data_IF_173494228930
#
_entry.id   IF_173494228930
#
_cell.length_a   1.000
_cell.length_b   1.000
_cell.length_c   1.000
_cell.angle_alpha   90.00
_cell.angle_beta   90.00
_cell.angle_gamma   90.00
#
_symmetry.space_group_name_H-M   'P 1'
#
loop_
_entity.id
_entity.type
_entity.pdbx_description
1 polymer ?
#
# COMPACT_ATOMS: atom_id res chain seq x y z
N UNK A 1 -23.75 15.86 -3.36
CA UNK A 1 -23.65 14.69 -2.30
C UNK A 1 -23.76 16.55 -1.31
N UNK A 2 -25.04 15.86 0.16
CA UNK A 2 -24.95 17.20 1.18
C UNK A 2 -23.30 16.67 2.10
N UNK A 3 -23.08 15.28 2.34
CA UNK A 3 -21.60 15.70 3.59
C UNK A 3 -20.31 16.28 2.48
N UNK A 4 -20.36 15.60 1.50
CA UNK A 4 -19.21 16.67 0.90
C UNK A 4 -19.46 18.39 0.36
N UNK A 5 -20.77 18.41 0.53
CA UNK A 5 -21.03 20.06 0.96
C UNK A 5 -20.75 20.37 1.90
N UNK A 6 -21.18 19.92 3.17
CA UNK A 6 -21.28 20.00 4.92
C UNK A 6 -19.75 20.29 5.26
N UNK A 7 -18.67 19.37 4.60
CA UNK A 7 -17.45 19.55 4.98
C UNK A 7 -16.78 20.80 4.26
N UNK A 8 -17.13 20.77 2.64
CA UNK A 8 -16.25 22.01 2.18
C UNK A 8 -16.72 23.17 2.74
N UNK A 9 -17.88 23.43 3.38
CA UNK A 9 -18.27 24.63 4.11
C UNK A 9 -17.92 24.69 5.39
N UNK A 10 -17.64 23.75 6.24
CA UNK A 10 -16.73 23.29 7.40
C UNK A 10 -15.45 23.41 7.26
N UNK A 11 -14.72 23.25 6.42
CA UNK A 11 -13.05 23.27 6.35
C UNK A 11 -13.12 24.86 6.01
N UNK A 12 -13.59 25.62 5.79
CA UNK A 12 -13.48 26.92 5.17
C UNK A 12 -14.06 27.46 6.74
N UNK A 13 -14.46 27.18 8.01
CA UNK A 13 -15.19 27.64 8.76
C UNK A 13 -14.07 27.94 9.62
N UNK A 14 -13.58 28.55 10.26
CA UNK A 14 -12.43 29.36 11.70
C UNK A 14 -13.90 28.79 12.87
N UNK A 15 -12.78 27.61 13.56
CA UNK A 15 -13.06 26.64 14.48
C UNK A 15 -12.41 27.28 15.69
N UNK A 16 -11.62 28.40 15.64
CA UNK A 16 -11.11 29.32 17.04
C UNK A 16 -12.10 30.27 17.85
N UNK A 17 -13.36 30.64 17.06
CA UNK A 17 -14.52 30.98 18.30
C UNK A 17 -15.34 30.01 18.68
N UNK A 18 -15.84 28.83 18.01
CA UNK A 18 -16.67 27.59 18.52
C UNK A 18 -16.40 27.11 19.83
N UNK A 19 -17.80 27.08 20.40
CA UNK A 19 -17.34 26.52 21.73
C UNK A 19 -17.71 24.91 21.61
N UNK A 20 -16.24 24.45 22.76
CA UNK A 20 -15.88 22.57 22.61
C UNK A 20 -17.10 22.21 22.63
N UNK A 21 -18.03 22.26 22.77
CA UNK A 21 -19.19 21.90 23.15
C UNK A 21 -20.40 21.71 21.85
N UNK A 22 -19.88 22.89 20.70
CA UNK A 22 -20.32 22.57 19.71
C UNK A 22 -19.14 21.67 18.55
N UNK A 23 -18.40 21.32 19.12
CA UNK A 23 -16.84 21.11 18.30
C UNK A 23 -17.51 19.59 18.53
N UNK A 24 -17.33 19.07 20.16
CA UNK A 24 -17.60 17.93 20.38
C UNK A 24 -18.40 17.06 21.55
N UNK A 25 -19.05 16.19 21.56
CA UNK A 25 -19.31 15.87 22.53
C UNK A 25 -19.51 14.49 23.38
N UNK A 26 -19.80 14.01 24.74
CA UNK A 26 -18.67 13.24 25.08
C UNK A 26 -19.93 12.13 25.19
N UNK A 27 -19.55 11.05 24.85
CA UNK A 27 -20.19 9.47 24.71
C UNK A 27 -19.26 8.86 25.72
N UNK A 28 -19.81 8.13 26.29
CA UNK A 28 -19.21 6.84 26.88
C UNK A 28 -17.46 7.43 27.76
N UNK A 29 -17.29 8.11 28.24
CA UNK A 29 -16.13 8.40 28.43
C UNK A 29 -14.94 8.77 27.09
N UNK A 30 -15.48 8.77 26.10
CA UNK A 30 -14.71 9.94 24.98
C UNK A 30 -15.38 10.77 24.35
N UNK A 31 -14.61 11.69 23.53
CA UNK A 31 -15.19 12.82 22.93
C UNK A 31 -15.22 12.61 21.69
N UNK A 32 -16.41 13.26 20.74
CA UNK A 32 -16.69 12.80 19.51
C UNK A 32 -16.70 13.80 18.65
N UNK A 33 -16.12 14.37 18.08
CA UNK A 33 -16.18 15.46 17.09
C UNK A 33 -17.46 15.34 16.44
N UNK A 34 -18.41 16.46 16.60
CA UNK A 34 -19.29 16.42 15.94
C UNK A 34 -19.57 17.90 14.64
N UNK A 35 -18.11 18.47 14.57
CA UNK A 35 -18.19 19.75 13.90
C UNK A 35 -18.61 19.33 12.43
N UNK A 36 -18.70 18.07 11.51
CA UNK A 36 -18.74 17.85 10.40
C UNK A 36 -20.15 16.77 9.86
N UNK A 37 -20.73 16.50 10.98
CA UNK A 37 -22.04 15.71 11.05
C UNK A 37 -21.67 15.18 10.35
N UNK A 38 -20.74 14.07 10.07
CA UNK A 38 -20.93 12.93 8.92
C UNK A 38 -21.04 11.51 10.12
N UNK A 39 -21.55 10.96 8.76
CA UNK A 39 -22.24 9.42 9.66
C UNK A 39 -20.76 8.69 10.25
N UNK A 40 -21.18 7.91 11.26
CA UNK A 40 -19.92 7.49 11.79
C UNK A 40 -19.40 6.55 11.04
N UNK A 41 -19.71 5.39 10.37
CA UNK A 41 -18.95 4.93 9.25
C UNK A 41 -17.77 5.70 8.00
N UNK A 42 -18.13 6.90 7.83
CA UNK A 42 -17.47 7.69 7.28
C UNK A 42 -16.22 8.41 8.18
N UNK A 43 -17.05 8.82 9.55
CA UNK A 43 -15.89 8.98 10.52
C UNK A 43 -14.35 8.10 10.74
N UNK A 44 -15.12 6.59 10.75
CA UNK A 44 -14.15 5.75 10.84
C UNK A 44 -13.15 5.23 9.71
N UNK A 45 -14.02 5.55 8.08
CA UNK A 45 -13.28 5.67 7.20
C UNK A 45 -12.15 6.61 7.01
N UNK A 46 -12.51 7.61 7.28
CA UNK A 46 -11.43 9.21 7.15
C UNK A 46 -9.64 9.11 8.33
N UNK A 47 -10.74 8.30 9.41
CA UNK A 47 -9.85 7.79 10.62
C UNK A 47 -9.19 6.88 10.17
N UNK A 48 -9.47 5.91 9.52
CA UNK A 48 -8.61 4.87 8.96
C UNK A 48 -7.47 5.30 8.16
N UNK A 49 -7.83 5.91 6.55
CA UNK A 49 -7.51 7.02 5.69
C UNK A 49 -6.85 7.29 6.11
N UNK A 50 -6.09 8.20 7.38
CA UNK A 50 -5.91 9.01 8.06
C UNK A 50 -4.13 8.34 8.47
N UNK A 51 -4.32 7.12 8.98
CA UNK A 51 -3.55 6.06 9.48
C UNK A 51 -2.34 5.55 7.91
N UNK A 52 -3.77 5.22 6.96
CA UNK A 52 -2.57 4.58 5.68
C UNK A 52 -2.13 5.38 5.04
N UNK A 53 -2.38 6.83 4.63
CA UNK A 53 -1.92 7.73 3.89
C UNK A 53 -0.95 7.67 3.63
N UNK A 54 0.11 6.97 4.44
CA UNK A 54 1.64 7.00 4.24
C UNK A 54 2.38 5.72 3.65
N UNK A 55 1.23 4.41 3.11
CA UNK A 55 1.02 3.70 2.16
C UNK A 55 1.23 3.98 1.02
N UNK A 56 2.22 3.86 -0.09
CA UNK A 56 2.39 3.82 -1.26
C UNK A 56 1.45 3.23 -1.80
N UNK A 57 1.07 1.54 -1.59
CA UNK A 57 0.45 0.58 -2.21
C UNK A 57 -0.95 1.54 -1.99
N UNK A 58 -1.52 1.10 -1.00
CA UNK A 58 -3.00 2.12 -0.52
C UNK A 58 -2.98 3.48 -1.75
N UNK A 59 -2.11 4.27 -1.89
CA UNK A 59 -2.01 5.52 -2.52
C UNK A 59 -1.99 5.02 -3.91
N UNK A 60 -1.81 4.01 -4.81
CA UNK A 60 -1.94 3.16 -5.76
C UNK A 60 -3.24 2.72 -6.43
N UNK A 61 -3.46 2.29 -5.53
CA UNK A 61 -4.86 1.60 -5.59
C UNK A 61 -6.17 3.16 -5.29
N UNK A 62 -6.06 3.89 -4.44
CA UNK A 62 -6.74 4.76 -4.22
C UNK A 62 -6.58 5.36 -5.59
N UNK A 63 -5.88 6.15 -5.87
CA UNK A 63 -5.66 6.71 -7.29
C UNK A 63 -6.53 6.09 -8.95
N UNK A 64 -6.15 4.64 -8.52
CA UNK A 64 -6.87 3.87 -9.99
C UNK A 64 -7.82 3.57 -9.56
N UNK A 65 -8.71 3.62 -8.33
CA UNK A 65 -10.14 3.52 -8.23
C UNK A 65 -10.79 4.89 -8.12
N UNK A 66 -10.02 5.77 -7.97
CA UNK A 66 -10.63 7.28 -8.12
C UNK A 66 -10.46 7.97 -9.17
N UNK A 67 -9.81 7.67 -10.58
CA UNK A 67 -9.67 8.09 -11.52
C UNK A 67 -10.94 7.24 -12.35
N UNK A 68 -11.84 6.45 -11.80
CA UNK A 68 -12.66 5.47 -13.07
C UNK A 68 -14.29 6.30 -12.21
N UNK A 69 -14.17 7.35 -11.38
CA UNK A 69 -15.50 7.80 -11.04
C UNK A 69 -15.69 9.20 -11.83
N UNK A 70 -16.98 8.74 -12.32
CA UNK A 70 -17.36 10.55 -13.00
C UNK A 70 -18.39 11.23 -11.91
N UNK A 71 -18.96 10.51 -10.73
CA UNK A 71 -19.70 11.07 -9.94
C UNK A 71 -18.96 10.91 -8.44
N UNK A 72 -18.81 12.11 -7.33
CA UNK A 72 -18.23 11.42 -6.68
C UNK A 72 -19.04 11.86 -5.24
N UNK A 73 -19.55 10.84 -4.36
CA UNK A 73 -20.40 11.12 -3.31
C UNK A 73 -19.40 10.69 -2.00
N UNK A 74 -19.68 10.59 -0.91
CA UNK A 74 -19.37 10.24 0.13
C UNK A 74 -19.58 8.93 0.13
N UNK A 75 -21.12 7.92 -0.34
CA UNK A 75 -21.19 6.60 -0.52
C UNK A 75 -20.48 6.14 -1.50
N UNK A 76 -20.38 6.46 -2.44
CA UNK A 76 -19.47 5.83 -3.89
C UNK A 76 -18.34 5.23 -2.91
N UNK A 77 -17.91 7.14 -2.22
CA UNK A 77 -16.34 7.02 -1.81
C UNK A 77 -16.38 5.49 -1.30
N UNK A 78 -16.99 5.48 -0.08
CA UNK A 78 -17.39 3.92 1.11
C UNK A 78 -17.45 3.03 0.27
N UNK A 79 -18.58 3.06 -0.51
CA UNK A 79 -18.70 1.39 -0.73
C UNK A 79 -18.13 1.19 -2.16
N UNK A 80 -17.37 1.82 -3.05
CA UNK A 80 -17.24 1.51 -4.12
C UNK A 80 -15.46 1.66 -4.62
N UNK A 81 -15.17 2.49 -3.77
CA UNK A 81 -13.45 2.92 -3.46
C UNK A 81 -13.00 2.12 -2.10
N UNK A 82 -13.28 2.38 -0.78
CA UNK A 82 -12.57 2.35 0.24
C UNK A 82 -12.96 0.64 0.71
N UNK A 83 -14.13 0.39 0.79
CA UNK A 83 -14.23 -1.51 1.42
C UNK A 83 -13.24 -2.04 -0.14
N UNK A 84 -13.44 -1.77 -1.31
CA UNK A 84 -12.75 -2.06 -1.77
C UNK A 84 -11.22 -2.33 -2.28
N UNK A 85 -10.83 -1.23 -1.55
CA UNK A 85 -9.04 -0.84 -1.32
C UNK A 85 -8.68 -1.49 0.34
N UNK A 86 -9.32 -1.72 1.38
CA UNK A 86 -9.43 -2.19 2.12
C UNK A 86 -9.42 -4.35 1.99
N UNK A 87 -10.28 -4.65 1.23
CA UNK A 87 -10.35 -5.68 1.28
C UNK A 87 -9.21 -6.62 -0.01
N UNK A 88 -8.86 -5.59 -1.21
CA UNK A 88 -7.35 -5.45 -1.23
C UNK A 88 -6.42 -5.71 -1.08
N UNK A 89 -5.81 -4.49 -0.14
CA UNK A 89 -4.62 -4.57 0.54
C UNK A 89 -4.67 -5.74 2.29
N UNK A 90 -5.93 -6.26 2.58
CA UNK A 90 -5.67 -7.12 3.47
C UNK A 90 -5.53 -8.30 2.53
N UNK A 91 -5.57 -8.73 1.77
CA UNK A 91 -5.13 -9.64 0.78
C UNK A 91 -3.93 -9.96 0.26
N UNK A 92 -3.48 -8.65 0.13
CA UNK A 92 -2.02 -8.05 -0.40
C UNK A 92 -0.87 -8.83 0.91
N UNK A 93 -1.67 -8.02 1.59
CA UNK A 93 -0.58 -8.44 3.26
C UNK A 93 -0.63 -9.45 3.34
N UNK A 94 -1.93 -10.44 3.19
CA UNK A 94 -2.08 -11.67 3.77
C UNK A 94 -0.85 -12.60 2.93
N UNK A 95 -1.27 -12.31 1.69
CA UNK A 95 -0.12 -13.59 0.48
C UNK A 95 1.15 -12.79 0.49
N UNK A 96 1.38 -11.55 0.94
CA UNK A 96 2.86 -11.35 1.48
C UNK A 96 3.49 -11.83 2.52
N UNK A 97 3.12 -11.57 3.38
CA UNK A 97 3.27 -12.34 4.83
C UNK A 97 3.72 -13.79 5.06
N UNK A 98 2.59 -14.53 3.86
CA UNK A 98 2.20 -15.76 4.27
C UNK A 98 3.57 -16.49 2.68
N UNK A 99 3.95 -15.58 2.00
CA UNK A 99 4.91 -16.09 0.99
C UNK A 99 4.26 -16.60 -0.31
N UNK A 100 3.03 -16.36 -0.19
CA UNK A 100 2.00 -17.27 -1.44
C UNK A 100 1.92 -16.10 -2.41
N UNK A 101 2.22 -14.96 -2.06
CA UNK A 101 2.52 -13.78 -3.52
C UNK A 101 3.76 -14.81 -4.63
N UNK A 102 2.80 -14.50 -5.77
CA UNK A 102 3.29 -14.87 -6.68
C UNK A 102 4.95 -13.38 -7.45
N UNK A 103 5.89 -13.57 -7.73
CA UNK A 103 6.66 -13.45 -7.70
C UNK A 103 6.36 -12.40 -9.14
N UNK A 104 5.65 -12.54 -10.24
CA UNK A 104 5.40 -11.35 -10.78
C UNK A 104 4.62 -10.36 -10.03
N UNK A 105 3.58 -10.42 -8.90
CA UNK A 105 2.64 -9.54 -8.32
C UNK A 105 3.93 -8.71 -6.92
N UNK A 106 4.50 -9.42 -6.58
CA UNK A 106 5.91 -8.89 -5.75
C UNK A 106 6.83 -7.57 -6.65
N UNK A 107 7.01 -8.36 -7.94
CA UNK A 107 7.39 -7.30 -8.96
C UNK A 107 6.61 -5.95 -9.51
N UNK A 108 5.44 -5.98 -9.30
CA UNK A 108 4.85 -5.01 -9.71
C UNK A 108 4.37 -3.87 -8.12
N UNK A 109 4.64 -4.69 -7.32
CA UNK A 109 5.12 -3.81 -6.01
C UNK A 109 6.66 -2.79 -5.86
N UNK A 110 7.59 -3.76 -6.47
CA UNK A 110 9.02 -3.73 -6.15
C UNK A 110 8.92 -2.79 -7.48
N UNK A 111 8.60 -2.74 -8.50
CA UNK A 111 8.69 -1.58 -9.63
C UNK A 111 8.63 -0.16 -8.30
N UNK A 112 7.54 -0.20 -7.39
CA UNK A 112 7.30 0.90 -6.48
C UNK A 112 8.05 1.69 -6.04
N UNK A 113 9.05 0.83 -5.54
CA UNK A 113 9.83 0.85 -4.58
C UNK A 113 11.36 1.06 -5.55
N UNK A 114 10.93 0.99 -6.45
CA UNK A 114 12.86 0.68 -7.52
C UNK A 114 13.38 0.23 -6.77
N UNK A 115 13.43 -1.05 -6.51
CA UNK A 115 14.61 -2.25 -5.80
C UNK A 115 14.68 -1.53 -4.07
N UNK A 116 14.44 -0.38 -3.50
CA UNK A 116 14.39 -0.68 -1.77
C UNK A 116 13.48 -1.12 -1.35
N UNK A 117 14.26 -2.15 -0.84
CA UNK A 117 13.42 -3.58 -0.08
C UNK A 117 13.50 -2.87 1.36
N UNK A 118 13.54 -2.05 1.81
CA UNK A 118 13.68 -1.11 3.47
C UNK A 118 12.48 -0.36 3.20
N UNK A 119 12.00 0.09 2.25
CA UNK A 119 11.05 0.81 1.77
C UNK A 119 9.87 -0.03 1.32
N UNK A 120 10.22 -1.27 0.85
CA UNK A 120 9.16 -2.59 0.93
C UNK A 120 8.99 -3.03 1.97
N UNK A 121 9.96 -3.05 2.66
CA UNK A 121 9.70 -3.55 4.56
C UNK A 121 9.13 -2.78 5.58
N UNK A 122 9.13 -1.66 5.21
CA UNK A 122 8.25 -0.20 6.00
C UNK A 122 6.84 -0.49 5.47
N UNK A 123 6.85 -0.55 3.81
CA UNK A 123 5.76 -1.08 3.73
C UNK A 123 4.72 -1.97 4.25
N UNK A 124 5.27 -3.36 4.52
CA UNK A 124 4.61 -4.53 4.84
C UNK A 124 4.53 -4.38 6.26
N UNK A 125 5.28 -3.51 6.86
CA UNK A 125 4.98 -3.11 8.36
C UNK A 125 3.75 -2.66 8.29
N UNK A 126 3.93 -1.80 8.31
CA UNK A 126 2.78 -0.41 8.31
C UNK A 126 1.50 -1.21 7.97
N UNK A 127 1.05 -2.07 6.97
CA UNK A 127 0.19 -2.54 6.52
C UNK A 127 -0.20 -3.74 7.40
N UNK A 128 0.98 -4.54 7.96
CA UNK A 128 0.61 -5.66 9.52
C UNK A 128 0.25 -4.56 9.93
N UNK A 129 0.81 -3.56 10.38
CA UNK A 129 0.19 -2.88 11.95
C UNK A 129 -1.13 -2.81 12.07
N UNK A 130 -1.48 -2.26 10.15
CA UNK A 130 -2.96 -1.85 10.24
C UNK A 130 -3.91 -2.92 10.38
N UNK A 131 -3.64 -3.83 10.01
CA UNK A 131 -4.75 -4.70 9.58
C UNK A 131 -5.20 -6.03 10.73
N UNK A 132 -4.19 -6.16 11.33
CA UNK A 132 -3.75 -7.46 12.33
C UNK A 132 -3.97 -7.21 13.71
N UNK A 133 -4.65 -8.17 14.72
CA UNK A 133 -4.65 -8.12 15.49
C UNK A 133 -3.54 -8.89 16.63
N UNK A 134 -2.91 -9.71 15.55
CA UNK A 134 -1.68 -10.51 16.50
C UNK A 134 -0.64 -10.05 16.90
N UNK A 135 -0.12 -10.74 17.83
CA UNK A 135 1.52 -10.63 18.41
C UNK A 135 2.34 -9.80 17.31
N UNK A 136 3.05 -8.61 17.74
CA UNK A 136 3.83 -8.08 16.85
C UNK A 136 5.18 -8.57 16.49
N UNK A 137 5.49 -9.70 17.18
CA UNK A 137 6.79 -10.56 16.47
C UNK A 137 6.50 -11.63 15.66
N UNK A 138 5.42 -12.42 16.12
CA UNK A 138 5.33 -13.29 14.76
C UNK A 138 5.30 -12.35 13.71
N UNK A 139 4.49 -11.32 13.27
CA UNK A 139 4.47 -10.89 12.03
C UNK A 139 5.85 -10.41 12.05
N UNK A 140 7.14 -9.59 12.84
CA UNK A 140 8.62 -9.05 12.70
C UNK A 140 9.23 -10.32 11.95
N UNK A 141 8.79 -11.58 12.60
CA UNK A 141 9.93 -12.42 12.15
C UNK A 141 9.34 -13.32 10.72
N UNK A 142 7.88 -13.48 10.33
CA UNK A 142 7.28 -13.65 9.05
C UNK A 142 7.24 -12.98 8.12
N UNK A 143 7.61 -11.32 8.36
CA UNK A 143 7.73 -10.49 7.34
C UNK A 143 10.05 -10.15 6.87
N UNK A 144 10.32 -10.51 7.59
CA UNK A 144 11.66 -10.67 7.59
C UNK A 144 11.90 -11.97 6.57
N UNK A 145 11.16 -13.35 7.19
CA UNK A 145 11.81 -13.85 6.11
C UNK A 145 11.36 -13.78 4.89
N UNK A 146 9.95 -13.18 4.36
CA UNK A 146 9.34 -12.74 3.12
C UNK A 146 10.38 -11.88 2.54
N UNK A 147 10.47 -10.47 3.39
CA UNK A 147 11.82 -9.96 2.69
C UNK A 147 12.95 -10.81 1.86
N UNK A 148 13.36 -11.50 2.67
CA UNK A 148 14.76 -12.47 2.79
C UNK A 148 14.39 -13.07 1.06
N UNK A 149 13.72 -13.76 0.82
CA UNK A 149 13.16 -14.08 0.16
C UNK A 149 12.95 -13.07 -1.75
N UNK A 150 12.41 -12.51 -1.30
CA UNK A 150 12.71 -11.22 -2.26
C UNK A 150 13.39 -10.93 -2.92
N UNK A 151 14.45 -10.48 -1.66
CA UNK A 151 15.64 -9.69 -1.86
C UNK A 151 16.54 -11.15 -2.93
N UNK A 152 16.41 -12.22 -2.49
CA UNK A 152 16.78 -13.27 -2.93
C UNK A 152 16.45 -13.43 -4.50
N UNK A 153 15.35 -13.42 -5.04
CA UNK A 153 14.39 -13.48 -5.98
C UNK A 153 15.06 -12.23 -6.80
N UNK A 154 15.31 -11.19 -6.38
CA UNK A 154 16.16 -10.10 -7.05
C UNK A 154 16.94 -10.39 -7.94
N UNK A 155 18.12 -10.81 -6.79
CA UNK A 155 19.55 -11.56 -7.23
C UNK A 155 19.65 -12.09 -8.45
N UNK A 156 18.01 -13.10 -8.35
CA UNK A 156 18.30 -14.23 -9.61
C UNK A 156 18.43 -13.35 -10.60
N UNK A 157 16.66 -12.45 -10.73
CA UNK A 157 16.32 -11.64 -11.86
C UNK A 157 17.48 -10.58 -12.31
N UNK A 158 18.29 -10.47 -11.50
CA UNK A 158 19.71 -9.35 -11.70
C UNK A 158 20.57 -10.08 -12.67
N UNK A 159 20.83 -11.83 -12.05
CA UNK A 159 21.86 -11.96 -12.64
C UNK A 159 21.55 -12.92 -14.03
N UNK A 160 20.36 -13.10 -14.39
CA UNK A 160 19.93 -13.69 -15.11
C UNK A 160 19.89 -12.18 -16.78
N UNK A 161 19.66 -10.69 -15.86
CA UNK A 161 19.85 -10.17 -17.16
C UNK A 161 20.96 -9.41 -17.17
N UNK A 162 21.67 -9.40 -16.82
CA UNK A 162 23.52 -9.48 -16.61
C UNK A 162 23.98 -10.74 -17.70
N UNK A 163 23.64 -11.83 -17.29
CA UNK A 163 23.87 -12.87 -17.74
C UNK A 163 24.05 -12.80 -19.58
N UNK A 164 21.92 -11.66 -19.68
CA UNK A 164 21.58 -11.95 -21.43
C UNK A 164 22.81 -10.40 -21.25
N UNK A 165 22.88 -9.55 -21.35
CA UNK A 165 23.58 -8.68 -21.51
C UNK A 165 24.84 -8.77 -22.19
N UNK A 166 25.74 -9.67 -21.43
CA UNK A 166 26.51 -10.47 -21.69
C UNK A 166 27.31 -11.60 -22.47
N UNK A 167 25.93 -12.18 -22.69
CA UNK A 167 25.97 -12.65 -24.17
C UNK A 167 25.33 -12.10 -25.23
N UNK A 168 24.53 -11.00 -25.34
CA UNK A 168 24.42 -9.95 -26.33
C UNK A 168 25.67 -9.03 -26.59
N UNK A 169 26.51 -9.04 -26.02
CA UNK A 169 28.00 -8.16 -25.63
C UNK A 169 28.83 -9.31 -26.64
N UNK A 170 29.02 -10.88 -26.59
CA UNK A 170 29.35 -12.01 -26.67
C UNK A 170 29.13 -11.68 -28.34
N UNK A 171 27.89 -11.98 -28.46
CA UNK A 171 27.78 -11.78 -30.02
C UNK A 171 28.04 -10.83 -31.04
N UNK A 172 27.93 -9.33 -30.54
CA UNK A 172 28.25 -8.50 -31.14
C UNK A 172 29.55 -8.19 -31.01
N UNK A 173 30.32 -8.43 -30.31
CA UNK A 173 31.77 -7.88 -30.25
C UNK A 173 32.95 -9.11 -30.83
N UNK A 174 32.06 -10.53 -31.54
CA UNK A 174 32.89 -11.78 -31.81
C UNK A 174 33.43 -12.44 -30.89
N UNK A 175 33.31 -12.39 -29.83
CA UNK A 175 34.00 -12.88 -28.69
C UNK A 175 34.00 -14.58 -28.77
N UNK A 176 35.02 -15.30 -28.97
CA UNK A 176 35.23 -16.64 -28.16
C UNK A 176 35.60 -16.95 -27.16
N UNK A 177 35.25 -18.23 -26.75
CA UNK A 177 35.40 -18.95 -25.38
C UNK A 177 34.26 -19.51 -24.93
N UNK A 178 34.54 -20.38 -23.48
CA UNK A 178 33.45 -21.03 -23.52
C UNK A 178 32.89 -19.90 -22.25
N UNK A 179 31.13 -19.98 -22.66
CA UNK A 179 30.09 -19.02 -21.88
C UNK A 179 28.92 -20.05 -21.39
N UNK A 180 29.50 -21.14 -21.04
CA UNK A 180 28.45 -21.83 -20.57
C UNK A 180 27.61 -21.69 -19.02
N UNK A 181 28.53 -21.59 -18.38
CA UNK A 181 27.72 -20.77 -17.23
C UNK A 181 26.99 -19.58 -17.20
N UNK A 182 27.26 -18.53 -17.96
CA UNK A 182 26.21 -17.73 -18.40
C UNK A 182 25.32 -18.05 -18.93
N UNK A 183 24.65 -18.74 -19.74
CA UNK A 183 24.09 -19.56 -20.49
C UNK A 183 22.75 -20.22 -19.64
N UNK A 184 23.46 -20.71 -18.75
CA UNK A 184 22.99 -21.56 -17.95
C UNK A 184 22.15 -20.45 -16.46
N UNK A 185 22.79 -19.13 -16.78
CA UNK A 185 22.05 -18.38 -15.59
C UNK A 185 20.59 -17.58 -16.61
N UNK A 186 20.80 -17.39 -17.88
CA UNK A 186 20.53 -16.63 -18.52
C UNK A 186 18.56 -17.43 -18.67
N UNK A 187 18.75 -18.75 -19.15
CA UNK A 187 17.92 -19.48 -18.61
C UNK A 187 16.76 -19.61 -18.03
#
# INVERSE_FOLDING_TARGET
DEELHILREKIEQDCDELPIRDLCTERSGRYDVMVFKLDEKFCEMVSKITQIKSSQIFNILWKKHGEKLKHVTMEIIFSKIWLRICDKLKSINQQFLDGEMELKKVDKYLDVFKTDYDALEKEFMLLSCYFSDATRLDKINKLGNTIRKVKSYKKLFDARQAAHAILELQEVMGLEGDFSEIKRIEE
#
